data_IF_407327143197
#
_entry.id   IF_407327143197
#
_cell.length_a   1.000
_cell.length_b   1.000
_cell.length_c   1.000
_cell.angle_alpha   90.00
_cell.angle_beta   90.00
_cell.angle_gamma   90.00
#
_symmetry.space_group_name_H-M   'P 1'
#
loop_
_entity.id
_entity.type
_entity.pdbx_description
1 polymer ?
#
# COMPACT_ATOMS: atom_id res chain seq x y z
N UNK A 1 46.62 -3.14 9.94
CA UNK A 1 44.78 -2.73 10.26
C UNK A 1 45.02 -3.24 8.38
N UNK A 2 43.80 -3.51 7.97
CA UNK A 2 43.44 -4.14 6.45
C UNK A 2 42.37 -3.05 6.28
N UNK A 3 42.27 -3.05 4.54
CA UNK A 3 42.19 -1.87 3.96
C UNK A 3 40.62 -2.33 3.32
N UNK A 4 39.76 -2.71 4.12
CA UNK A 4 38.41 -3.33 4.58
C UNK A 4 37.63 -2.74 4.70
N UNK A 5 37.38 -0.85 5.49
CA UNK A 5 36.82 -0.28 5.58
C UNK A 5 36.63 0.79 4.97
N UNK A 6 36.72 0.71 3.87
CA UNK A 6 36.49 2.06 2.78
C UNK A 6 35.42 1.63 1.82
N UNK A 7 34.80 0.48 1.86
CA UNK A 7 33.61 0.00 0.72
C UNK A 7 32.29 -0.09 1.28
N UNK A 8 31.94 1.16 2.27
CA UNK A 8 30.43 1.33 2.92
C UNK A 8 30.01 2.43 2.56
N UNK A 9 30.85 3.05 1.51
CA UNK A 9 30.12 4.81 0.85
C UNK A 9 29.01 4.26 -0.05
N UNK A 10 28.03 4.24 0.00
CA UNK A 10 27.08 4.77 -1.15
C UNK A 10 26.99 3.82 -2.35
N UNK A 11 26.23 2.99 -2.24
CA UNK A 11 25.18 2.02 -3.19
C UNK A 11 24.12 3.07 -2.95
N UNK A 12 24.39 4.45 -2.67
CA UNK A 12 22.87 5.76 -3.11
C UNK A 12 22.86 5.48 -4.28
N UNK A 13 21.96 4.73 -5.32
CA UNK A 13 21.66 5.09 -7.03
C UNK A 13 21.32 6.78 -6.89
N UNK A 14 21.99 7.42 -7.36
CA UNK A 14 21.74 8.68 -7.11
C UNK A 14 20.46 8.64 -8.19
N UNK A 15 19.29 9.18 -6.85
CA UNK A 15 17.82 9.44 -7.97
C UNK A 15 17.56 10.63 -8.22
N UNK A 16 17.54 10.82 -9.52
CA UNK A 16 17.57 12.52 -10.00
C UNK A 16 15.88 12.80 -9.62
N UNK A 17 16.42 13.81 -8.92
CA UNK A 17 14.89 14.66 -8.74
C UNK A 17 14.85 15.85 -9.34
N UNK A 18 13.27 15.79 -10.53
CA UNK A 18 13.64 16.85 -11.38
C UNK A 18 12.70 18.21 -10.14
N UNK A 19 13.22 18.97 -9.86
CA UNK A 19 12.38 19.98 -8.94
C UNK A 19 12.15 20.77 -10.38
N UNK A 20 10.64 21.42 -10.31
CA UNK A 20 10.11 22.47 -11.21
C UNK A 20 10.09 23.79 -10.11
N UNK A 21 10.48 25.18 -10.91
CA UNK A 21 10.19 26.14 -10.12
C UNK A 21 9.43 27.11 -10.66
N UNK A 22 8.75 27.97 -10.34
CA UNK A 22 8.72 29.60 -10.49
C UNK A 22 9.51 30.53 -10.85
N UNK A 23 10.27 30.58 -9.78
CA UNK A 23 11.61 31.67 -9.87
C UNK A 23 12.44 31.06 -8.60
N UNK A 24 13.68 31.77 -8.90
CA UNK A 24 14.61 31.65 -8.38
C UNK A 24 14.78 31.26 -6.57
N UNK A 25 13.53 33.05 -6.43
CA UNK A 25 13.75 32.77 -5.13
C UNK A 25 12.64 31.85 -4.16
N UNK A 26 12.33 30.60 -4.98
CA UNK A 26 11.72 29.28 -4.06
C UNK A 26 12.70 28.71 -3.65
N UNK A 27 13.86 28.48 -4.44
CA UNK A 27 15.26 27.55 -4.07
C UNK A 27 16.05 28.24 -2.82
N UNK A 28 15.66 29.56 -2.30
CA UNK A 28 16.35 30.50 -1.65
C UNK A 28 15.31 30.26 -0.45
N UNK A 29 14.27 30.29 -0.66
CA UNK A 29 12.71 30.37 0.57
C UNK A 29 12.87 28.79 0.99
N UNK A 30 12.83 27.73 -0.03
CA UNK A 30 12.98 26.50 0.79
C UNK A 30 14.63 26.07 0.78
N UNK A 31 15.05 26.26 0.94
CA UNK A 31 16.67 25.91 1.67
C UNK A 31 16.89 24.72 2.65
N UNK A 32 15.90 24.72 3.16
CA UNK A 32 16.13 23.81 4.43
C UNK A 32 15.32 22.42 4.04
N UNK A 33 14.72 22.57 3.45
CA UNK A 33 13.70 21.34 2.80
C UNK A 33 14.38 20.78 1.13
N UNK A 34 15.32 21.69 0.74
CA UNK A 34 15.92 20.81 -0.33
C UNK A 34 17.46 20.47 0.25
N UNK A 35 18.28 21.49 1.39
CA UNK A 35 19.03 20.66 2.24
C UNK A 35 18.78 19.09 2.06
N UNK A 36 17.49 19.07 2.94
CA UNK A 36 17.18 18.00 3.65
C UNK A 36 17.47 16.41 2.54
N UNK A 37 16.50 16.58 1.68
CA UNK A 37 16.57 16.38 -0.08
C UNK A 37 18.62 15.81 -0.70
N UNK A 38 19.05 16.89 -0.40
CA UNK A 38 20.31 16.51 -0.96
C UNK A 38 21.07 15.72 0.05
N UNK A 39 20.73 15.79 1.53
CA UNK A 39 21.63 15.36 2.81
C UNK A 39 21.23 13.68 2.76
N UNK A 40 19.69 13.15 2.00
CA UNK A 40 19.43 12.20 1.79
C UNK A 40 20.60 11.40 0.35
N UNK A 41 20.85 12.05 -0.36
CA UNK A 41 21.81 11.75 -1.59
C UNK A 41 20.76 11.57 -2.80
N UNK A 42 19.68 12.45 -2.48
CA UNK A 42 19.05 12.98 -3.80
C UNK A 42 19.85 13.81 -5.23
N UNK A 43 19.94 13.81 -5.97
CA UNK A 43 20.42 14.73 -7.19
C UNK A 43 19.09 15.70 -7.24
N UNK A 44 19.13 16.76 -7.15
CA UNK A 44 17.88 17.61 -7.54
C UNK A 44 18.67 18.43 -8.60
N UNK A 45 17.61 18.41 -9.71
CA UNK A 45 17.81 19.13 -11.18
C UNK A 45 16.72 20.33 -11.21
N UNK A 46 16.79 21.66 -10.90
CA UNK A 46 16.14 22.60 -10.74
C UNK A 46 16.01 23.07 -12.20
N UNK A 47 14.79 23.18 -13.14
CA UNK A 47 13.96 23.64 -13.93
C UNK A 47 13.13 24.52 -13.95
N UNK A 48 12.80 25.61 -14.66
CA UNK A 48 11.60 26.37 -14.48
C UNK A 48 10.62 25.75 -15.53
N UNK A 49 9.49 26.02 -14.73
CA UNK A 49 7.96 24.98 -15.34
C UNK A 49 7.41 25.59 -16.71
N UNK A 50 8.01 26.96 -17.46
CA UNK A 50 7.61 27.53 -18.49
C UNK A 50 8.54 27.06 -19.71
N UNK A 51 9.85 26.13 -19.12
CA UNK A 51 11.05 25.55 -20.10
C UNK A 51 10.48 24.78 -21.10
N UNK A 52 10.25 25.71 -22.54
CA UNK A 52 9.95 24.71 -23.28
C UNK A 52 11.41 23.70 -23.88
N UNK A 53 11.82 23.08 -23.10
CA UNK A 53 13.06 22.59 -23.10
C UNK A 53 12.47 21.26 -22.63
N UNK A 54 11.64 20.87 -21.79
CA UNK A 54 11.89 20.38 -20.85
C UNK A 54 10.26 19.02 -21.15
N UNK A 55 10.60 17.89 -21.11
CA UNK A 55 9.86 16.53 -21.67
C UNK A 55 10.50 15.27 -20.80
N UNK A 56 8.92 15.20 -20.27
CA UNK A 56 9.20 13.81 -18.87
C UNK A 56 9.62 12.52 -19.88
N UNK A 57 9.92 12.30 -20.95
CA UNK A 57 10.35 11.29 -21.63
C UNK A 57 11.89 10.58 -21.05
N UNK A 58 12.63 11.82 -21.08
CA UNK A 58 14.49 11.53 -21.07
C UNK A 58 14.21 10.82 -19.62
N UNK A 59 13.18 11.32 -18.63
CA UNK A 59 13.49 10.61 -17.11
C UNK A 59 13.15 9.00 -16.87
N UNK A 60 14.28 8.60 -16.81
CA UNK A 60 13.52 7.20 -16.48
C UNK A 60 12.86 6.64 -15.54
N UNK A 61 12.47 5.73 -15.49
CA UNK A 61 11.35 5.18 -14.81
C UNK A 61 11.55 4.96 -13.19
N UNK A 62 12.74 5.09 -13.08
CA UNK A 62 12.74 4.99 -11.64
C UNK A 62 13.42 6.46 -10.99
N UNK A 63 12.99 7.56 -11.74
CA UNK A 63 13.28 8.70 -11.14
C UNK A 63 12.37 9.35 -10.23
N UNK A 64 12.20 9.53 -9.27
CA UNK A 64 11.37 10.09 -8.12
C UNK A 64 11.21 12.07 -8.55
N UNK A 65 10.34 12.31 -8.95
CA UNK A 65 9.93 13.29 -9.53
C UNK A 65 9.36 14.15 -8.01
N UNK A 66 9.74 15.69 -8.24
CA UNK A 66 9.39 16.53 -7.20
C UNK A 66 8.71 17.58 -7.43
N UNK A 67 7.54 18.05 -7.70
CA UNK A 67 7.14 19.03 -8.54
C UNK A 67 6.52 20.01 -7.79
N UNK A 68 6.93 21.44 -7.52
CA UNK A 68 6.97 22.81 -6.80
C UNK A 68 7.00 23.49 -8.09
N UNK A 69 5.16 23.76 -8.34
CA UNK A 69 4.97 25.04 -9.19
C UNK A 69 3.13 25.06 -9.03
N UNK A 70 3.52 26.12 -9.14
CA UNK A 70 1.65 26.92 -9.59
C UNK A 70 1.54 26.75 -10.87
N UNK A 71 2.33 26.44 -11.73
CA UNK A 71 2.09 26.22 -13.20
C UNK A 71 3.19 25.49 -14.27
N UNK A 72 2.54 25.00 -15.08
CA UNK A 72 3.10 24.12 -16.13
C UNK A 72 3.24 24.68 -17.37
N UNK A 73 4.07 24.73 -17.96
CA UNK A 73 4.38 25.49 -19.48
C UNK A 73 5.27 24.37 -20.27
N UNK A 74 5.49 24.29 -21.56
CA UNK A 74 5.90 23.82 -22.38
C UNK A 74 5.61 22.54 -23.24
N UNK A 75 6.25 21.36 -23.19
CA UNK A 75 5.65 20.23 -23.69
C UNK A 75 5.37 19.27 -22.49
N UNK A 76 5.10 19.21 -21.37
CA UNK A 76 4.45 18.85 -20.24
C UNK A 76 2.84 19.29 -20.16
N UNK A 77 2.33 17.89 -20.43
CA UNK A 77 0.69 18.22 -20.26
C UNK A 77 -0.05 17.11 -18.95
N UNK A 78 -0.82 17.21 -18.80
CA UNK A 78 -1.96 16.20 -17.42
C UNK A 78 -1.42 14.86 -18.19
N UNK A 79 -2.00 14.69 -19.18
CA UNK A 79 -1.81 13.05 -19.87
C UNK A 79 -0.71 12.78 -19.95
N UNK A 80 0.85 13.43 -20.08
CA UNK A 80 2.29 13.13 -19.87
C UNK A 80 2.35 12.54 -17.95
N UNK A 81 1.75 13.70 -17.31
CA UNK A 81 2.01 13.70 -15.75
C UNK A 81 0.89 11.99 -15.62
N UNK A 82 -0.27 12.11 -15.85
CA UNK A 82 -1.28 10.63 -15.40
C UNK A 82 -0.29 9.45 -15.91
N UNK A 83 0.59 9.09 -17.20
CA UNK A 83 1.15 8.03 -17.95
C UNK A 83 2.55 7.96 -16.83
N UNK A 84 2.83 8.91 -16.36
CA UNK A 84 4.25 9.03 -15.56
C UNK A 84 3.98 8.51 -14.29
N UNK A 85 2.85 8.34 -13.38
CA UNK A 85 2.46 7.99 -12.68
C UNK A 85 2.04 6.74 -12.91
N UNK A 86 1.35 5.98 -14.33
CA UNK A 86 1.11 4.88 -14.71
C UNK A 86 2.36 3.94 -14.49
N UNK A 87 3.24 4.26 -15.06
CA UNK A 87 4.54 3.74 -14.92
C UNK A 87 5.44 3.81 -13.73
N UNK A 88 4.64 3.82 -12.97
CA UNK A 88 5.37 3.94 -11.26
C UNK A 88 5.99 5.22 -10.91
N UNK A 89 6.10 6.36 -11.30
CA UNK A 89 6.40 7.57 -10.83
C UNK A 89 5.93 8.46 -9.74
N UNK A 90 6.60 8.57 -8.72
CA UNK A 90 5.97 9.62 -7.44
C UNK A 90 6.02 11.20 -7.60
N UNK A 91 5.07 11.97 -7.32
CA UNK A 91 4.68 13.10 -7.54
C UNK A 91 4.87 13.83 -6.08
N UNK A 92 5.30 14.92 -6.21
CA UNK A 92 4.66 15.53 -5.12
C UNK A 92 4.20 17.06 -5.41
N UNK A 93 2.97 17.26 -5.29
CA UNK A 93 2.76 18.44 -5.80
C UNK A 93 2.14 19.73 -4.66
N UNK A 94 3.24 20.59 -4.79
CA UNK A 94 2.49 22.07 -3.31
C UNK A 94 1.63 23.11 -4.12
N UNK A 95 0.59 23.19 -4.08
CA UNK A 95 -0.24 24.31 -4.35
C UNK A 95 -0.31 25.28 -3.70
N UNK A 96 -0.95 26.92 -4.24
CA UNK A 96 -0.93 27.95 -3.57
C UNK A 96 -2.42 28.73 -4.53
N UNK A 97 -2.84 29.33 -3.24
CA UNK A 97 -3.35 30.33 -3.63
C UNK A 97 -4.02 30.72 -5.56
N UNK A 98 -2.79 30.41 -5.94
CA UNK A 98 -2.67 31.11 -7.52
C UNK A 98 -2.24 29.41 -8.71
N UNK A 99 -2.57 28.74 -7.74
CA UNK A 99 -2.48 27.41 -8.27
C UNK A 99 -3.41 27.53 -10.01
N UNK A 100 -2.33 27.17 -10.97
CA UNK A 100 -2.96 27.02 -12.39
C UNK A 100 -3.85 26.10 -12.49
N UNK A 101 -4.69 26.03 -13.73
CA UNK A 101 -5.53 25.03 -14.26
C UNK A 101 -5.18 23.95 -14.65
N UNK A 102 -3.95 23.26 -14.73
CA UNK A 102 -2.81 21.82 -15.69
C UNK A 102 -2.65 21.33 -14.27
N UNK A 103 -2.86 21.81 -13.38
CA UNK A 103 -2.15 21.26 -11.83
C UNK A 103 -3.65 21.08 -11.14
N UNK A 104 -5.00 21.50 -11.58
CA UNK A 104 -6.23 21.31 -11.07
C UNK A 104 -6.62 20.10 -11.94
N UNK A 105 -6.36 20.18 -12.71
CA UNK A 105 -6.72 19.18 -13.90
C UNK A 105 -5.99 17.71 -13.70
N UNK A 106 -5.01 17.79 -13.85
CA UNK A 106 -4.05 16.35 -12.50
C UNK A 106 -4.69 15.92 -11.46
N UNK A 107 -5.01 16.93 -10.49
CA UNK A 107 -5.54 16.46 -9.53
C UNK A 107 -6.91 16.16 -9.77
N UNK A 108 -7.50 16.77 -10.74
CA UNK A 108 -8.80 15.77 -10.75
C UNK A 108 -9.20 14.58 -11.64
N UNK A 109 -8.01 14.41 -12.09
CA UNK A 109 -7.53 12.91 -12.90
C UNK A 109 -7.23 11.48 -11.49
N UNK A 110 -6.81 12.39 -10.78
CA UNK A 110 -6.45 11.55 -9.59
C UNK A 110 -7.58 11.88 -7.86
N UNK A 111 -8.27 12.20 -8.68
CA UNK A 111 -10.01 12.10 -7.99
C UNK A 111 -9.71 12.84 -6.98
N UNK A 112 -9.29 14.22 -7.21
CA UNK A 112 -8.66 15.79 -5.86
C UNK A 112 -9.33 16.38 -6.90
N UNK A 113 -10.20 17.20 -6.12
CA UNK A 113 -10.57 19.05 -6.54
C UNK A 113 -10.06 19.79 -5.92
N UNK A 114 -9.16 20.59 -6.45
CA UNK A 114 -8.65 22.19 -6.02
C UNK A 114 -9.76 23.31 -5.91
N UNK A 115 -10.09 24.05 -5.13
CA UNK A 115 -10.62 25.27 -5.15
C UNK A 115 -10.28 26.01 -6.15
N UNK A 116 -11.26 27.42 -6.35
CA UNK A 116 -10.91 28.43 -7.32
C UNK A 116 -9.65 29.31 -6.62
N UNK A 117 -9.25 29.84 -8.40
CA UNK A 117 -7.85 30.70 -8.00
C UNK A 117 -8.48 32.16 -6.94
N UNK A 118 -7.76 32.58 -6.07
CA UNK A 118 -7.88 33.28 -5.05
C UNK A 118 -8.41 32.61 -4.06
N UNK A 119 -8.88 31.49 -4.24
CA UNK A 119 -9.44 31.03 -2.59
C UNK A 119 -8.38 30.82 -1.72
N UNK A 120 -8.86 30.59 -0.43
CA UNK A 120 -7.99 30.60 0.64
C UNK A 120 -8.96 29.89 1.87
N UNK A 121 -8.39 28.66 2.66
CA UNK A 121 -8.64 28.10 3.52
C UNK A 121 -8.42 29.33 5.16
N UNK A 122 -10.28 29.22 5.18
CA UNK A 122 -10.60 30.83 6.22
C UNK A 122 -10.60 30.31 7.65
N UNK A 123 -10.32 30.37 9.05
CA UNK A 123 -10.78 29.81 9.81
C UNK A 123 -10.72 30.98 11.01
N UNK A 124 -11.79 31.73 11.55
CA UNK A 124 -11.90 32.74 12.13
C UNK A 124 -11.79 32.28 13.94
N UNK A 125 -11.20 30.73 14.11
CA UNK A 125 -11.25 30.25 15.38
C UNK A 125 -10.09 29.39 15.50
N UNK A 126 -9.22 29.10 14.31
CA UNK A 126 -7.81 28.95 14.65
C UNK A 126 -6.73 29.47 13.96
N UNK A 127 -6.12 30.88 14.03
CA UNK A 127 -5.40 31.20 13.44
C UNK A 127 -4.18 31.57 13.97
N UNK A 128 -3.00 31.95 13.27
CA UNK A 128 -1.65 32.51 14.02
C UNK A 128 -1.68 34.10 14.72
N UNK A 129 -1.14 34.64 15.30
CA UNK A 129 -0.70 36.12 15.40
C UNK A 129 -0.20 36.64 14.55
N UNK A 130 0.81 36.14 13.66
CA UNK A 130 1.27 36.38 12.69
C UNK A 130 0.18 36.32 11.50
N UNK A 131 -0.85 35.99 11.23
CA UNK A 131 -1.49 36.69 10.23
C UNK A 131 -1.86 38.07 9.84
N UNK A 132 -1.36 38.90 8.62
CA UNK A 132 -2.67 39.96 8.40
C UNK A 132 -3.51 40.01 8.52
N UNK A 133 -4.32 39.61 8.85
CA UNK A 133 -5.72 40.19 9.48
C UNK A 133 -6.57 39.36 8.19
N UNK A 134 -6.29 38.69 7.31
CA UNK A 134 -7.36 37.88 6.66
C UNK A 134 -7.54 36.55 7.14
N UNK A 135 -7.44 36.16 8.42
CA UNK A 135 -7.23 34.81 9.05
C UNK A 135 -7.27 33.82 8.26
N UNK A 136 -6.12 33.68 7.01
CA UNK A 136 -5.94 32.19 6.57
C UNK A 136 -4.83 31.58 6.86
N UNK A 137 -3.66 31.98 7.80
CA UNK A 137 -2.90 31.06 8.54
C UNK A 137 -3.59 30.44 9.93
N UNK A 138 -3.83 28.80 9.59
CA UNK A 138 -4.50 27.81 10.50
C UNK A 138 -3.12 27.61 11.11
N UNK A 139 -3.41 27.74 12.33
CA UNK A 139 -2.74 27.78 13.32
C UNK A 139 -1.71 26.47 13.65
N UNK A 140 -2.46 25.00 13.30
CA UNK A 140 -1.89 23.52 13.18
C UNK A 140 -0.90 23.43 12.08
N UNK A 141 -1.13 24.22 10.70
CA UNK A 141 -0.49 24.43 9.42
C UNK A 141 0.18 25.47 9.16
N UNK A 142 0.25 26.67 9.92
CA UNK A 142 1.03 27.56 10.42
C UNK A 142 1.34 27.27 8.48
N UNK A 143 0.54 28.05 7.65
CA UNK A 143 0.77 28.53 6.02
C UNK A 143 -1.00 28.55 5.46
N UNK A 144 -0.77 29.72 4.58
CA UNK A 144 -1.73 30.10 3.51
C UNK A 144 -1.93 28.82 3.04
N UNK A 145 -3.12 28.24 3.35
CA UNK A 145 -3.42 27.02 2.41
C UNK A 145 -4.66 27.01 1.44
N UNK A 146 -4.77 26.86 0.35
CA UNK A 146 -5.58 26.07 -0.94
C UNK A 146 -6.11 25.19 -0.18
N UNK A 147 -8.10 25.12 -0.79
CA UNK A 147 -8.53 23.76 0.31
C UNK A 147 -8.50 22.77 -1.16
N UNK A 148 -8.72 21.73 -0.74
CA UNK A 148 -8.54 20.32 -1.12
C UNK A 148 -9.74 19.42 -1.29
N UNK A 149 -10.91 18.95 -1.76
CA UNK A 149 -11.68 18.59 -1.98
C UNK A 149 -11.20 17.05 -2.23
N UNK A 150 -11.46 15.54 -1.68
CA UNK A 150 -11.51 14.64 -2.03
C UNK A 150 -12.59 14.05 -2.48
N UNK A 151 -12.42 12.79 -3.38
CA UNK A 151 -14.00 11.98 -3.96
C UNK A 151 -13.92 11.33 -2.42
N UNK A 152 -14.80 11.28 -1.85
CA UNK A 152 -15.30 10.03 -1.05
C UNK A 152 -15.57 8.70 -1.72
N UNK A 153 -16.01 8.49 -2.91
CA UNK A 153 -16.04 7.10 -3.31
C UNK A 153 -14.84 6.70 -3.92
N UNK A 154 -13.66 7.66 -3.76
CA UNK A 154 -12.06 6.48 -4.17
C UNK A 154 -11.19 6.10 -3.04
N UNK A 155 -11.21 4.61 -3.41
CA UNK A 155 -10.75 4.29 -2.06
C UNK A 155 -9.04 4.32 -2.22
N UNK A 156 -8.19 4.97 -3.08
CA UNK A 156 -6.97 4.99 -3.36
C UNK A 156 -6.40 5.96 -2.89
N UNK A 157 -7.79 7.12 -2.60
CA UNK A 157 -7.22 8.57 -1.51
C UNK A 157 -6.94 8.43 0.02
N UNK A 158 -5.93 8.91 0.48
CA UNK A 158 -5.78 9.18 1.98
C UNK A 158 -5.47 10.49 2.34
N UNK A 159 -6.60 10.50 2.80
CA UNK A 159 -6.36 12.24 3.42
C UNK A 159 -5.58 12.21 4.89
N UNK A 160 -4.39 13.09 4.63
CA UNK A 160 -3.34 13.05 5.52
C UNK A 160 -4.01 14.34 6.85
N UNK A 161 -4.11 15.62 6.28
CA UNK A 161 -4.41 16.66 7.36
C UNK A 161 -5.97 17.31 6.81
N UNK A 162 -6.35 17.30 7.48
CA UNK A 162 -8.38 17.74 7.32
C UNK A 162 -7.86 19.49 8.12
N UNK A 163 -8.84 20.54 7.67
CA UNK A 163 -9.08 21.96 8.46
C UNK A 163 -9.85 20.99 9.78
N UNK A 164 -10.16 22.34 10.74
CA UNK A 164 -10.46 22.22 11.56
C UNK A 164 -12.48 22.45 11.34
N UNK A 165 -13.18 22.41 11.82
CA UNK A 165 -14.37 22.15 12.07
C UNK A 165 -14.83 23.65 11.79
N UNK A 166 -14.59 24.26 11.57
CA UNK A 166 -14.72 26.32 11.73
C UNK A 166 -14.38 26.26 10.62
N UNK A 167 -13.52 26.14 9.92
CA UNK A 167 -12.86 26.37 8.65
C UNK A 167 -13.52 26.32 7.35
N UNK A 168 -13.49 26.67 6.74
CA UNK A 168 -14.35 26.96 4.95
C UNK A 168 -13.12 27.34 3.87
N UNK A 169 -13.91 27.31 2.70
CA UNK A 169 -12.68 27.49 1.61
C UNK A 169 -13.09 28.70 0.77
N UNK A 170 -13.12 30.01 0.79
CA UNK A 170 -13.63 30.86 0.12
C UNK A 170 -12.24 31.81 -0.24
N UNK A 171 -12.71 32.93 -1.12
CA UNK A 171 -11.87 34.34 -1.63
C UNK A 171 -12.17 34.83 -0.06
N UNK A 172 -10.85 35.66 0.32
CA UNK A 172 -11.33 36.79 1.51
C UNK A 172 -11.74 38.02 1.63
N UNK A 173 -11.39 38.31 0.15
CA UNK A 173 -11.70 39.82 -0.64
C UNK A 173 -13.18 40.26 -0.72
N UNK A 174 -14.10 39.13 -0.76
CA UNK A 174 -15.55 38.67 -1.36
C UNK A 174 -16.49 38.19 -0.29
N UNK A 175 -17.92 38.90 -0.32
CA UNK A 175 -18.68 38.13 -0.07
C UNK A 175 -19.55 36.96 -0.13
N UNK A 176 -19.50 36.12 0.93
CA UNK A 176 -20.31 34.88 0.45
C UNK A 176 -21.40 34.62 0.32
N UNK A 177 -21.94 34.68 -1.16
CA UNK A 177 -23.46 34.27 -2.04
C UNK A 177 -23.32 33.25 -1.67
N UNK A 178 -22.88 32.11 -1.99
CA UNK A 178 -22.95 30.99 -2.57
C UNK A 178 -22.48 29.90 -1.43
N UNK A 179 -22.89 28.27 -1.23
CA UNK A 179 -22.39 27.76 -0.52
C UNK A 179 -20.91 27.44 -0.82
N UNK A 180 -20.11 27.84 -0.07
CA UNK A 180 -18.38 27.60 -0.20
C UNK A 180 -18.33 25.86 -0.68
N UNK A 181 -17.03 25.91 -1.34
CA UNK A 181 -17.06 24.33 -2.24
C UNK A 181 -16.26 23.43 -1.31
N UNK A 182 -15.74 23.46 -0.06
CA UNK A 182 -15.59 22.91 1.17
C UNK A 182 -15.56 23.83 2.34
N UNK A 183 -16.01 22.69 3.34
CA UNK A 183 -16.93 23.32 4.84
C UNK A 183 -16.70 22.91 5.36
N UNK A 184 -15.77 23.05 6.72
CA UNK A 184 -15.34 22.23 8.21
C UNK A 184 -14.45 21.09 7.92
N UNK A 185 -14.67 19.58 8.41
CA UNK A 185 -13.63 18.61 8.66
C UNK A 185 -13.40 18.55 7.00
N UNK A 186 -14.21 18.74 5.79
CA UNK A 186 -14.67 18.09 4.75
C UNK A 186 -13.20 18.73 3.08
N UNK A 187 -13.05 20.07 4.01
CA UNK A 187 -11.70 20.39 4.07
C UNK A 187 -10.63 19.63 3.76
N UNK A 188 -9.54 19.49 2.94
CA UNK A 188 -8.27 19.11 3.24
C UNK A 188 -6.94 20.10 2.90
N UNK A 189 -6.15 19.69 3.75
CA UNK A 189 -4.99 20.42 3.61
C UNK A 189 -4.03 19.91 2.98
N UNK A 190 -4.02 18.32 3.48
CA UNK A 190 -2.95 17.23 2.62
C UNK A 190 -3.75 16.42 2.23
N UNK A 191 -3.19 16.05 0.95
CA UNK A 191 -4.08 14.74 0.59
C UNK A 191 -3.14 13.64 -0.38
N UNK A 192 -2.91 12.40 0.02
CA UNK A 192 -2.21 11.22 -0.73
C UNK A 192 -2.72 10.67 -1.71
N UNK A 193 -2.55 10.01 -2.63
CA UNK A 193 -3.20 9.21 -3.60
C UNK A 193 -1.81 7.95 -4.07
N UNK A 194 -2.50 7.16 -3.02
CA UNK A 194 -1.72 5.12 -4.02
C UNK A 194 -2.61 4.61 -5.15
N UNK A 195 -2.00 4.93 -5.74
CA UNK A 195 -1.78 4.43 -7.50
C UNK A 195 -2.15 2.78 -7.00
N UNK A 196 -2.41 1.96 -7.89
CA UNK A 196 -2.62 0.17 -7.86
C UNK A 196 -1.41 -0.37 -8.57
N UNK A 197 -0.16 0.55 -8.66
CA UNK A 197 0.90 -0.08 -9.09
C UNK A 197 2.14 0.57 -8.47
N UNK A 198 1.41 0.98 -6.84
CA UNK A 198 1.92 1.99 -5.76
C UNK A 198 2.82 2.96 -6.28
N UNK A 199 2.25 3.92 -7.42
CA UNK A 199 3.41 4.93 -6.99
C UNK A 199 2.08 6.10 -5.89
N UNK A 200 3.26 7.22 -5.89
CA UNK A 200 2.46 7.68 -4.32
C UNK A 200 2.34 9.48 -5.03
N UNK A 201 1.45 10.11 -5.06
CA UNK A 201 1.19 11.22 -5.17
C UNK A 201 0.68 11.86 -4.31
N UNK A 202 1.26 12.91 -3.86
CA UNK A 202 1.07 13.54 -2.62
C UNK A 202 0.46 14.96 -3.02
N UNK A 203 -0.35 15.98 -2.35
CA UNK A 203 -0.76 16.97 -2.94
C UNK A 203 -1.09 17.55 -1.48
N UNK A 204 -0.19 19.09 -0.94
CA UNK A 204 -0.13 20.03 -0.35
C UNK A 204 -0.57 21.18 -0.88
N UNK A 205 -1.75 21.64 -0.36
CA UNK A 205 -2.36 22.98 -0.76
C UNK A 205 -1.52 24.16 -0.18
N UNK A 206 -0.30 24.25 0.60
CA UNK A 206 0.18 25.07 0.63
C UNK A 206 1.59 24.78 -0.30
N UNK A 207 2.46 25.85 -1.00
CA UNK A 207 3.89 25.84 -0.79
C UNK A 207 4.57 26.16 -0.29
N UNK A 208 4.13 27.18 0.68
CA UNK A 208 4.47 28.00 2.57
C UNK A 208 4.75 27.31 3.55
N UNK A 209 3.95 25.54 3.16
CA UNK A 209 4.38 25.07 4.06
C UNK A 209 5.64 24.16 4.13
N UNK A 210 6.44 24.25 2.59
CA UNK A 210 8.13 23.73 2.72
C UNK A 210 9.04 24.73 2.94
N UNK A 211 8.56 25.69 3.21
CA UNK A 211 9.37 27.31 3.43
C UNK A 211 10.77 27.33 4.54
N UNK A 212 10.90 27.99 4.39
CA UNK A 212 11.99 28.33 5.57
C UNK A 212 12.03 28.92 6.91
N UNK A 213 10.59 29.62 6.42
CA UNK A 213 10.01 30.81 7.56
C UNK A 213 9.49 30.34 8.27
N UNK A 214 8.31 29.16 7.90
CA UNK A 214 7.48 28.41 8.43
C UNK A 214 8.17 27.37 9.48
N UNK A 215 9.46 26.68 8.81
CA UNK A 215 10.15 26.09 9.75
C UNK A 215 10.88 26.33 10.91
N UNK A 216 11.32 27.78 10.56
CA UNK A 216 12.32 28.64 11.68
C UNK A 216 11.34 29.32 12.66
N UNK A 217 9.87 29.29 12.21
CA UNK A 217 8.78 30.33 13.07
C UNK A 217 8.74 29.63 14.78
N UNK A 218 9.59 30.66 15.93
CA UNK A 218 9.76 30.28 16.92
C UNK A 218 8.83 30.14 17.81
N UNK A 219 6.97 31.03 17.41
CA UNK A 219 6.27 30.58 18.45
C UNK A 219 4.95 30.50 17.91
N UNK A 220 4.48 29.54 17.65
CA UNK A 220 3.21 29.03 17.25
C UNK A 220 2.27 29.06 18.46
N UNK A 221 1.46 30.48 17.67
CA UNK A 221 0.16 31.23 18.95
C UNK A 221 -1.05 30.37 18.25
N UNK A 222 -1.59 29.40 19.16
CA UNK A 222 -2.79 28.96 18.67
C UNK A 222 -3.99 30.33 20.07
N UNK A 223 -4.52 31.21 18.60
CA UNK A 223 -5.71 31.60 19.19
C UNK A 223 -6.67 30.60 18.99
N UNK A 224 -7.59 30.15 19.62
CA UNK A 224 -8.95 29.94 20.10
C UNK A 224 -10.32 30.75 19.83
N UNK A 225 -10.84 31.10 19.18
CA UNK A 225 -11.82 32.22 20.02
C UNK A 225 -11.07 33.63 19.97
N UNK A 226 -10.06 33.92 19.79
CA UNK A 226 -9.30 35.31 20.07
C UNK A 226 -8.63 35.55 21.17
N UNK A 227 -8.37 34.12 22.10
CA UNK A 227 -8.02 33.82 23.18
C UNK A 227 -6.67 33.20 23.55
N UNK A 228 -5.76 33.58 23.71
CA UNK A 228 -3.91 32.65 23.52
C UNK A 228 -4.29 31.40 24.35
N UNK A 229 -4.95 30.27 23.38
CA UNK A 229 -4.51 28.86 24.18
C UNK A 229 -3.42 27.88 24.48
N UNK A 230 -2.50 28.54 23.76
CA UNK A 230 -1.07 27.87 23.73
C UNK A 230 0.21 28.69 22.89
N UNK A 231 1.64 28.50 23.49
CA UNK A 231 2.72 28.93 22.60
C UNK A 231 3.64 27.86 22.15
N UNK A 232 3.62 27.52 21.62
CA UNK A 232 4.88 26.51 21.01
C UNK A 232 5.96 26.73 20.86
N UNK A 233 7.32 26.09 20.69
CA UNK A 233 8.30 27.47 20.62
C UNK A 233 9.25 27.02 19.35
N UNK A 234 8.80 25.58 18.99
CA UNK A 234 8.98 25.13 17.34
C UNK A 234 7.82 24.73 16.73
N UNK A 235 7.40 24.92 15.24
CA UNK A 235 6.75 24.23 14.42
C UNK A 235 6.80 22.94 13.99
N UNK A 236 5.53 21.67 14.16
CA UNK A 236 6.00 20.55 13.57
C UNK A 236 5.86 20.50 12.39
N UNK A 237 5.88 21.83 11.02
CA UNK A 237 6.24 21.43 10.20
C UNK A 237 6.99 20.81 9.46
N UNK A 238 8.52 21.08 10.07
CA UNK A 238 9.65 20.38 9.27
C UNK A 238 9.26 19.36 9.87
N UNK A 239 9.16 18.22 10.88
CA UNK A 239 8.69 16.86 10.92
C UNK A 239 7.86 16.49 10.06
N UNK A 240 6.67 16.89 9.50
CA UNK A 240 5.57 16.77 9.12
C UNK A 240 6.14 16.52 7.38
N UNK A 241 6.67 17.64 7.17
CA UNK A 241 7.19 17.82 5.78
C UNK A 241 8.11 17.05 5.18
N UNK A 242 9.04 16.68 5.97
CA UNK A 242 9.83 15.88 6.05
C UNK A 242 9.44 14.18 5.73
N UNK A 243 8.32 13.73 6.72
CA UNK A 243 7.79 12.57 6.90
C UNK A 243 7.42 12.02 5.30
N UNK A 244 6.52 12.61 4.78
CA UNK A 244 5.61 13.40 3.95
C UNK A 244 6.79 12.90 2.53
N UNK A 245 7.42 13.43 2.30
CA UNK A 245 8.39 13.25 1.02
C UNK A 245 8.70 11.80 1.09
N UNK A 246 9.54 11.53 2.76
CA UNK A 246 10.26 9.70 2.78
C UNK A 246 9.16 8.88 2.48
N UNK A 247 7.75 9.24 2.45
CA UNK A 247 6.44 8.74 1.88
C UNK A 247 6.67 8.55 0.90
N UNK A 248 6.57 9.92 0.12
CA UNK A 248 6.05 10.04 -1.41
C UNK A 248 7.61 9.26 -2.12
N UNK A 249 8.79 9.24 -1.61
CA UNK A 249 9.70 8.83 -2.23
C UNK A 249 10.49 7.66 -1.84
N UNK A 250 9.35 6.76 -1.66
CA UNK A 250 9.38 4.67 -1.15
C UNK A 250 10.65 4.68 -0.75
N UNK A 251 10.76 6.06 0.48
CA UNK A 251 11.55 5.30 1.40
C UNK A 251 11.28 5.11 2.54
N UNK A 252 9.94 5.44 3.25
CA UNK A 252 9.04 4.57 4.22
C UNK A 252 7.88 3.76 3.68
N UNK A 253 7.72 2.89 4.53
CA UNK A 253 6.98 2.25 4.68
C UNK A 253 6.55 1.40 3.05
N UNK A 254 7.41 0.88 2.45
CA UNK A 254 7.63 0.06 1.37
C UNK A 254 7.73 -1.35 2.04
N UNK A 255 7.11 -2.27 1.25
CA UNK A 255 6.85 -3.53 2.06
C UNK A 255 7.37 -4.35 0.60
N UNK A 256 8.20 -5.63 0.69
CA UNK A 256 8.11 -6.15 -0.35
C UNK A 256 8.09 -7.75 0.34
N UNK A 257 7.64 -8.80 -0.65
CA UNK A 257 7.75 -10.16 -0.47
C UNK A 257 8.96 -11.00 -0.65
N UNK A 258 9.63 -11.78 -0.14
CA UNK A 258 10.99 -11.78 -0.21
C UNK A 258 11.34 -13.75 -0.29
N UNK A 259 10.28 -14.21 -0.40
CA UNK A 259 9.96 -15.74 -0.63
C UNK A 259 8.50 -16.14 0.09
N UNK A 260 8.68 -16.87 -0.61
CA UNK A 260 7.06 -17.75 -0.23
C UNK A 260 7.20 -19.27 -0.64
N UNK A 261 6.53 -19.86 0.28
CA UNK A 261 6.96 -21.30 0.49
C UNK A 261 5.69 -22.11 0.89
N UNK A 262 5.13 -23.56 0.18
CA UNK A 262 3.94 -23.96 0.79
C UNK A 262 4.93 -25.81 0.52
N UNK A 263 4.29 -26.55 1.66
CA UNK A 263 4.55 -27.96 1.88
C UNK A 263 3.08 -28.53 2.35
N UNK A 264 3.61 -29.74 2.21
CA UNK A 264 2.78 -30.77 3.33
C UNK A 264 3.39 -31.19 4.55
N UNK A 265 2.91 -31.00 5.54
CA UNK A 265 3.45 -31.46 6.93
C UNK A 265 4.25 -32.36 7.18
N UNK A 266 5.82 -32.73 7.51
CA UNK A 266 6.49 -33.46 7.33
C UNK A 266 7.55 -33.46 6.53
N UNK A 267 7.18 -32.65 4.93
CA UNK A 267 7.42 -32.71 3.45
C UNK A 267 8.51 -30.80 3.93
N UNK A 268 9.47 -31.35 3.11
CA UNK A 268 10.17 -29.78 2.62
C UNK A 268 9.97 -29.28 1.45
N UNK A 269 9.80 -30.18 0.42
CA UNK A 269 9.54 -29.80 -0.89
C UNK A 269 8.06 -29.39 -1.15
N UNK A 270 7.75 -28.69 -1.92
CA UNK A 270 6.34 -27.69 -2.74
C UNK A 270 5.97 -29.23 -3.28
N UNK A 271 4.41 -29.79 -3.13
CA UNK A 271 4.28 -31.17 -4.25
C UNK A 271 3.92 -30.62 -5.37
N UNK A 272 3.94 -31.08 -6.29
CA UNK A 272 2.13 -30.88 -7.74
C UNK A 272 0.98 -30.83 -7.45
N UNK A 273 0.79 -31.90 -6.60
CA UNK A 273 -0.74 -31.62 -6.35
C UNK A 273 -0.96 -32.32 -4.90
N UNK A 274 -1.53 -32.17 -3.99
CA UNK A 274 -2.38 -32.10 -2.70
C UNK A 274 -3.36 -33.07 -2.93
N UNK A 275 -3.47 -33.84 -1.52
CA UNK A 275 -4.95 -34.58 -1.83
C UNK A 275 -6.21 -33.80 -0.32
N UNK A 276 -7.17 -33.86 -1.17
CA UNK A 276 -8.36 -33.52 0.19
C UNK A 276 -8.14 -33.79 1.19
N UNK A 277 -7.92 -32.80 2.24
CA UNK A 277 -7.70 -33.00 3.91
C UNK A 277 -6.42 -33.08 3.88
N UNK A 278 -5.75 -32.83 3.19
CA UNK A 278 -3.80 -32.78 3.27
C UNK A 278 -3.79 -31.55 4.49
N UNK A 279 -3.20 -32.03 5.31
CA UNK A 279 -2.54 -30.62 6.00
C UNK A 279 -1.44 -30.00 5.17
N UNK A 280 -1.51 -28.61 5.15
CA UNK A 280 -0.29 -28.21 4.84
C UNK A 280 -0.04 -26.71 5.39
N UNK A 281 1.83 -26.88 5.12
CA UNK A 281 2.13 -25.53 5.76
C UNK A 281 2.38 -24.45 5.16
N UNK A 282 1.99 -23.15 5.35
CA UNK A 282 2.32 -22.08 4.33
C UNK A 282 3.25 -20.89 4.90
N UNK A 283 4.22 -20.60 4.04
CA UNK A 283 4.97 -19.45 4.89
C UNK A 283 5.39 -18.32 3.69
N UNK A 284 5.67 -17.46 4.64
CA UNK A 284 5.90 -16.15 3.69
C UNK A 284 6.79 -15.06 4.39
N UNK A 285 8.05 -14.31 3.28
CA UNK A 285 8.94 -13.49 4.26
C UNK A 285 8.66 -12.30 3.52
N UNK A 286 8.08 -11.03 4.39
CA UNK A 286 7.72 -10.07 4.19
C UNK A 286 8.68 -9.21 4.84
N UNK A 287 9.57 -8.26 4.62
CA UNK A 287 10.30 -6.86 4.67
C UNK A 287 9.66 -6.07 4.08
N UNK A 288 10.48 -4.81 5.36
CA UNK A 288 10.26 -3.26 5.13
C UNK A 288 11.80 -2.88 4.81
N UNK A 289 11.75 -2.01 3.90
CA UNK A 289 12.92 -0.68 3.36
C UNK A 289 13.05 -0.07 5.08
N UNK A 290 13.72 -0.08 5.29
CA UNK A 290 14.52 0.69 6.28
C UNK A 290 15.25 2.00 5.51
N UNK A 291 15.30 3.00 6.24
CA UNK A 291 15.52 4.60 6.31
C UNK A 291 17.21 4.51 5.84
N UNK A 292 17.98 3.62 6.52
CA UNK A 292 19.39 3.34 6.03
C UNK A 292 19.34 2.40 4.00
N UNK A 293 18.23 2.14 3.74
CA UNK A 293 18.12 1.41 2.31
C UNK A 293 18.02 -0.19 2.50
N UNK A 294 18.20 -0.78 4.15
CA UNK A 294 18.58 -2.12 4.20
C UNK A 294 16.99 -2.42 4.36
N UNK A 295 17.07 -3.63 4.28
CA UNK A 295 15.51 -4.98 4.37
C UNK A 295 15.59 -5.45 5.31
N UNK A 296 14.12 -5.20 6.54
CA UNK A 296 14.28 -5.31 7.75
C UNK A 296 13.17 -6.83 7.89
N UNK A 297 12.95 -7.54 8.53
CA UNK A 297 11.56 -8.39 8.49
C UNK A 297 10.70 -7.64 9.33
N UNK A 298 9.55 -7.08 8.17
CA UNK A 298 8.15 -6.91 8.79
C UNK A 298 7.59 -7.71 9.71
N UNK A 299 7.20 -7.20 11.01
CA UNK A 299 6.14 -7.77 12.23
C UNK A 299 4.97 -7.22 12.44
N UNK A 300 4.18 -7.79 12.28
CA UNK A 300 2.59 -7.16 12.46
C UNK A 300 1.97 -8.42 12.62
N UNK A 301 0.87 -8.00 13.33
CA UNK A 301 -0.11 -9.06 13.36
C UNK A 301 -1.74 -9.23 13.13
N UNK A 302 -1.74 -8.92 12.01
CA UNK A 302 -2.61 -8.49 11.25
C UNK A 302 -2.83 -9.22 9.84
N UNK A 303 -1.58 -9.87 9.71
CA UNK A 303 -1.43 -10.44 8.19
C UNK A 303 -2.24 -11.48 8.14
N UNK A 304 -2.90 -11.62 7.03
CA UNK A 304 -4.10 -13.19 6.75
C UNK A 304 -3.38 -13.88 5.17
N UNK A 305 -3.76 -15.05 5.31
CA UNK A 305 -3.76 -16.00 3.89
C UNK A 305 -5.38 -16.42 4.17
N UNK A 306 -5.14 -16.29 2.83
CA UNK A 306 -6.59 -17.13 1.94
C UNK A 306 -6.48 -18.03 1.07
N UNK A 307 -7.22 -19.06 1.19
CA UNK A 307 -7.05 -20.53 0.36
C UNK A 307 -8.61 -19.98 -0.51
N UNK A 308 -8.44 -19.73 -1.66
CA UNK A 308 -9.94 -18.97 -2.64
C UNK A 308 -9.73 -20.11 -3.72
N UNK A 309 -11.09 -20.30 -4.06
CA UNK A 309 -11.12 -20.59 -5.77
C UNK A 309 -11.82 -20.21 -6.75
N UNK A 310 -13.42 -19.84 -6.48
CA UNK A 310 -13.60 -18.10 -6.37
C UNK A 310 -14.08 -17.63 -5.35
N UNK A 311 -14.53 -18.08 -4.56
CA UNK A 311 -15.28 -17.18 -2.91
C UNK A 311 -13.49 -17.96 -2.15
N UNK A 312 -13.53 -17.45 -0.76
CA UNK A 312 -12.53 -17.45 -0.08
C UNK A 312 -13.04 -18.99 0.76
N UNK A 313 -12.58 -19.92 0.86
CA UNK A 313 -12.91 -21.25 1.53
C UNK A 313 -11.97 -20.87 2.97
N UNK A 314 -11.27 -20.57 3.22
CA UNK A 314 -10.25 -20.40 4.26
C UNK A 314 -9.79 -19.30 4.52
N UNK A 315 -10.19 -18.60 5.42
CA UNK A 315 -9.14 -17.45 5.77
C UNK A 315 -8.26 -17.57 7.60
N UNK A 316 -7.32 -17.21 7.35
CA UNK A 316 -6.29 -17.67 8.79
C UNK A 316 -5.19 -16.54 9.14
N UNK A 317 -5.27 -15.97 9.97
CA UNK A 317 -4.04 -14.64 10.36
C UNK A 317 -2.79 -15.90 10.15
N UNK A 318 -1.58 -14.98 9.76
CA UNK A 318 -0.37 -15.73 10.20
C UNK A 318 0.59 -14.99 10.83
N UNK A 319 0.64 -15.98 11.77
CA UNK A 319 1.35 -15.56 13.08
C UNK A 319 2.97 -15.22 12.59
N UNK A 320 3.62 -14.35 13.89
CA UNK A 320 4.91 -14.23 13.18
C UNK A 320 5.85 -15.12 13.92
N UNK A 321 6.82 -16.27 13.45
CA UNK A 321 7.71 -16.93 13.79
C UNK A 321 9.55 -16.53 13.21
N UNK A 322 9.97 -16.51 14.27
CA UNK A 322 11.40 -15.98 14.04
C UNK A 322 11.59 -15.06 12.84
N UNK A 323 11.65 -14.93 11.63
CA UNK A 323 12.03 -14.18 10.52
C UNK A 323 10.75 -13.92 9.58
N UNK A 324 9.73 -15.56 9.83
CA UNK A 324 9.01 -15.51 8.83
C UNK A 324 7.38 -15.81 9.38
N UNK A 325 6.50 -15.71 8.38
CA UNK A 325 5.11 -15.37 8.73
C UNK A 325 4.37 -17.16 8.51
N UNK A 326 3.91 -18.06 9.51
CA UNK A 326 3.77 -19.51 9.16
C UNK A 326 2.53 -19.84 9.71
N UNK A 327 1.60 -20.35 9.11
CA UNK A 327 0.46 -21.40 9.53
C UNK A 327 0.26 -22.61 8.84
N UNK A 328 -0.15 -23.67 9.61
CA UNK A 328 -0.51 -24.68 9.60
C UNK A 328 -2.17 -25.00 9.29
N UNK A 329 -2.59 -25.32 7.89
CA UNK A 329 -4.11 -25.23 7.64
C UNK A 329 -4.56 -26.77 7.14
N UNK A 330 -5.61 -27.17 7.42
CA UNK A 330 -6.31 -28.56 6.27
C UNK A 330 -6.70 -28.00 4.99
N UNK A 331 -6.37 -28.90 4.00
CA UNK A 331 -7.39 -27.98 2.81
C UNK A 331 -9.11 -29.00 2.79
N UNK A 332 -9.72 -28.31 2.06
CA UNK A 332 -11.38 -29.02 1.75
C UNK A 332 -11.54 -30.04 1.56
N UNK A 333 -12.36 -30.18 1.41
CA UNK A 333 -13.14 -32.26 0.99
C UNK A 333 -13.21 -31.84 -0.28
N UNK A 334 -13.49 -29.90 -1.05
CA UNK A 334 -13.58 -30.25 -2.05
C UNK A 334 -12.54 -29.87 -3.16
N UNK A 335 -12.42 -30.56 -3.98
CA UNK A 335 -11.49 -30.50 -5.03
C UNK A 335 -10.87 -29.45 -5.83
N UNK A 336 -10.17 -29.23 -6.77
CA UNK A 336 -10.51 -28.25 -7.84
C UNK A 336 -8.97 -27.53 -7.94
N UNK A 337 -8.64 -26.30 -7.98
CA UNK A 337 -7.61 -25.54 -8.46
C UNK A 337 -7.90 -24.76 -7.62
N UNK A 338 -7.18 -24.30 -6.36
CA UNK A 338 -7.26 -22.91 -5.65
C UNK A 338 -5.80 -22.49 -5.35
N UNK A 339 -6.27 -21.25 -4.91
CA UNK A 339 -4.97 -19.98 -5.50
C UNK A 339 -4.58 -19.49 -3.21
N UNK A 340 -3.57 -19.56 -2.87
CA UNK A 340 -2.96 -19.07 -1.58
C UNK A 340 -2.76 -17.75 -1.42
N UNK A 341 -3.89 -16.88 -1.18
CA UNK A 341 -3.81 -15.34 -1.64
C UNK A 341 -3.03 -14.73 -0.40
N UNK A 342 -2.21 -13.99 -0.79
CA UNK A 342 -2.16 -12.99 0.77
C UNK A 342 -2.38 -11.36 0.23
N UNK A 343 -2.75 -10.84 0.60
CA UNK A 343 -3.54 -9.54 0.44
C UNK A 343 -3.27 -8.66 1.42
N UNK A 344 -2.25 -7.69 1.96
CA UNK A 344 -1.93 -6.76 3.08
C UNK A 344 -1.68 -5.27 2.26
N UNK A 345 -3.39 -5.02 2.57
CA UNK A 345 -3.73 -3.28 2.47
C UNK A 345 -3.77 -2.76 3.35
N UNK A 346 -3.19 -1.45 3.77
CA UNK A 346 -2.61 -0.62 4.77
C UNK A 346 -2.67 0.27 4.44
N UNK A 347 -3.18 1.48 5.13
CA UNK A 347 -2.80 2.52 4.62
C UNK A 347 -1.54 3.13 5.08
N UNK A 348 -0.35 3.81 4.35
CA UNK A 348 0.57 4.08 4.39
C UNK A 348 1.81 2.61 4.12
N UNK A 349 1.20 1.50 3.71
CA UNK A 349 2.16 0.74 3.21
C UNK A 349 2.24 0.60 2.20
N UNK A 350 2.86 0.10 1.29
CA UNK A 350 2.78 -0.72 -0.52
C UNK A 350 1.68 -1.40 -0.20
N UNK A 351 0.80 -1.97 -1.20
CA UNK A 351 -0.36 -2.56 -1.33
C UNK A 351 0.62 -4.13 -1.89
N UNK A 352 0.59 -5.18 -1.28
CA UNK A 352 1.10 -6.30 -1.26
C UNK A 352 -0.02 -7.25 -1.72
N UNK A 353 0.36 -7.69 -2.65
CA UNK A 353 -0.82 -9.03 -3.48
C UNK A 353 0.18 -9.88 -3.88
N UNK A 354 0.17 -11.32 -3.48
CA UNK A 354 0.39 -12.39 -3.89
C UNK A 354 -0.50 -13.64 -3.90
N UNK A 355 -0.34 -14.39 -5.39
CA UNK A 355 -0.98 -15.26 -5.03
C UNK A 355 -0.68 -16.41 -6.06
N UNK A 356 -0.55 -17.62 -5.07
CA UNK A 356 0.07 -19.20 -5.87
C UNK A 356 -0.91 -19.74 -5.63
N UNK A 357 -0.75 -20.63 -7.05
CA UNK A 357 -1.80 -21.54 -7.90
C UNK A 357 -1.47 -23.23 -6.66
N UNK A 358 -2.38 -23.53 -6.06
CA UNK A 358 -2.33 -25.01 -5.92
C UNK A 358 -3.23 -26.15 -6.63
N UNK A 359 -2.66 -26.83 -6.69
CA UNK A 359 -3.96 -28.01 -7.18
C UNK A 359 -4.35 -29.34 -5.70
N UNK A 360 -5.25 -29.50 -6.22
CA UNK A 360 -6.18 -29.92 -4.79
C UNK A 360 -6.47 -31.06 -5.41
N UNK A 361 -6.40 -32.55 -5.49
CA UNK A 361 -6.82 -33.20 -5.87
C UNK A 361 -7.48 -34.62 -5.07
N UNK A 362 -8.63 -35.18 -6.00
CA UNK A 362 -9.59 -36.17 -4.89
C UNK A 362 -8.35 -37.81 -4.42
N UNK A 363 -8.81 -38.46 -3.51
CA UNK A 363 -7.91 -39.65 -3.28
C UNK A 363 -7.81 -40.55 -4.04
N UNK A 364 -6.61 -40.70 -4.48
CA UNK A 364 -6.96 -42.16 -5.29
C UNK A 364 -7.52 -43.34 -5.19
N UNK A 365 -7.70 -44.37 -5.97
CA UNK A 365 -8.53 -45.75 -5.70
C UNK A 365 -7.50 -46.01 -4.40
N UNK A 366 -6.34 -46.01 -4.35
CA UNK A 366 -5.38 -46.43 -3.56
C UNK A 366 -5.54 -45.98 -2.50
N UNK A 367 -6.26 -44.89 -1.97
CA UNK A 367 -5.92 -43.84 -0.74
C UNK A 367 -6.98 -44.50 0.12
N UNK A 368 -8.08 -45.01 -0.48
CA UNK A 368 -9.53 -45.30 0.66
C UNK A 368 -8.79 -46.56 1.39
N UNK A 369 -9.77 -46.03 2.61
CA UNK A 369 -9.49 -47.08 3.52
C UNK A 369 -10.17 -48.73 3.54
N UNK A 370 -9.19 -49.61 3.50
CA UNK A 370 -9.44 -50.98 3.60
C UNK A 370 -9.40 -51.74 4.50
N UNK A 371 -10.22 -52.65 4.71
CA UNK A 371 -10.33 -53.71 5.81
C UNK A 371 -11.25 -52.59 6.97
N UNK A 372 -12.49 -52.22 6.69
CA UNK A 372 -13.50 -51.53 7.41
C UNK A 372 -13.51 -52.40 8.05
N UNK A 373 -13.86 -52.13 9.86
CA UNK A 373 -14.64 -53.09 11.07
C UNK A 373 -15.78 -53.00 10.46
N UNK A 374 -16.95 -52.22 10.02
CA UNK A 374 -18.36 -52.09 9.34
C UNK A 374 -18.19 -53.18 8.38
N UNK A 375 -17.28 -53.64 7.48
CA UNK A 375 -17.62 -54.51 6.36
C UNK A 375 -16.90 -56.14 6.92
N UNK A 376 -16.68 -56.50 7.94
CA UNK A 376 -16.36 -57.33 8.46
C UNK A 376 -17.67 -58.79 7.82
N UNK A 377 -18.54 -58.36 8.41
CA UNK A 377 -19.66 -59.88 7.45
C UNK A 377 -19.28 -59.74 5.80
N UNK A 378 -19.01 -58.73 5.51
CA UNK A 378 -19.21 -59.09 3.71
C UNK A 378 -17.76 -59.60 3.31
N UNK A 379 -16.70 -59.02 4.49
CA UNK A 379 -15.53 -59.97 4.02
C UNK A 379 -15.76 -61.61 4.53
N UNK A 380 -16.02 -61.55 5.65
CA UNK A 380 -16.76 -62.73 6.32
C UNK A 380 -17.62 -63.99 5.47
N UNK A 381 -18.39 -63.45 4.82
CA UNK A 381 -19.46 -64.05 3.41
C UNK A 381 -18.62 -64.14 2.56
N UNK A 382 -17.90 -63.96 1.66
CA UNK A 382 -16.94 -63.98 0.40
C UNK A 382 -16.04 -65.11 0.55
N UNK A 383 -15.06 -65.37 2.41
CA UNK A 383 -14.46 -66.35 2.21
C UNK A 383 -15.09 -67.09 2.62
N UNK A 384 -16.49 -67.68 3.02
CA UNK A 384 -17.52 -68.43 3.66
C UNK A 384 -17.93 -68.94 2.37
N UNK A 385 -18.10 -68.27 1.46
CA UNK A 385 -18.44 -69.08 -0.08
C UNK A 385 -17.68 -69.41 -0.73
N UNK A 386 -16.19 -69.43 -0.62
CA UNK A 386 -14.86 -69.56 -1.12
C UNK A 386 -14.93 -71.38 -0.60
N UNK A 387 -14.82 -70.75 0.52
CA UNK A 387 -15.03 -72.61 1.48
C UNK A 387 -15.71 -73.39 0.98
N UNK A 388 -16.89 -73.00 1.48
CA UNK A 388 -18.28 -73.84 0.96
C UNK A 388 -18.28 -74.68 -0.33
N UNK A 389 -18.07 -73.64 -1.69
CA UNK A 389 -17.44 -73.99 -2.68
C UNK A 389 -16.59 -75.21 -2.79
N UNK A 390 -15.44 -74.83 -2.29
CA UNK A 390 -14.16 -76.10 -2.23
C UNK A 390 -14.56 -77.10 -1.04
N UNK A 391 -15.62 -76.98 -0.28
CA UNK A 391 -15.77 -78.51 0.89
C UNK A 391 -16.91 -79.25 -0.59
N UNK A 392 -17.88 -78.48 -1.37
CA UNK A 392 -18.70 -79.20 -1.59
C UNK A 392 -18.46 -79.37 -2.92
N UNK A 393 -16.88 -78.99 -3.40
CA UNK A 393 -16.80 -79.55 -4.66
C UNK A 393 -15.77 -80.61 -3.80
N UNK A 394 -15.51 -81.04 -3.47
CA UNK A 394 -14.41 -82.47 -2.45
C UNK A 394 -15.56 -83.44 -2.48
N UNK A 395 -16.68 -82.88 -1.64
CA UNK A 395 -17.64 -83.76 -1.70
C UNK A 395 -18.47 -84.29 -2.56
N UNK A 396 -18.62 -83.55 -3.29
CA UNK A 396 -19.38 -84.11 -4.58
C UNK A 396 -18.48 -85.04 -5.07
N UNK A 397 -17.61 -85.06 -5.92
CA UNK A 397 -16.46 -85.52 -6.45
C UNK A 397 -16.14 -87.08 -5.65
N UNK A 398 -15.89 -86.99 -4.41
CA UNK A 398 -16.01 -88.72 -3.83
C UNK A 398 -17.16 -88.88 -3.33
N UNK A 399 -18.45 -88.17 -3.46
CA UNK A 399 -19.39 -89.36 -3.28
C UNK A 399 -19.77 -90.54 -3.31
N UNK A 400 -19.68 -91.24 -2.83
CA UNK A 400 -19.93 -93.08 -3.20
C UNK A 400 -21.59 -92.93 -3.05
N UNK A 401 -21.93 -93.08 -4.27
CA UNK A 401 -23.30 -93.19 -4.17
C UNK A 401 -23.83 -94.34 -3.82
N UNK A 402 -25.02 -94.65 -2.98
CA UNK A 402 -25.29 -96.04 -2.24
C UNK A 402 -26.46 -96.58 -2.80
N UNK A 403 -26.48 -95.92 -4.38
CA UNK A 403 -27.59 -97.14 -4.88
C UNK A 403 -27.01 -98.58 -5.12
N UNK A 404 -27.12 -99.25 -4.30
CA UNK A 404 -27.14 -101.02 -4.64
C UNK A 404 -27.64 -100.94 -5.78
N UNK A 405 -27.08 -101.35 -6.68
CA UNK A 405 -27.65 -102.05 -8.05
C UNK A 405 -29.02 -102.87 -7.72
N UNK A 406 -30.20 -103.01 -7.68
CA UNK A 406 -30.98 -103.34 -7.83
C UNK A 406 -30.93 -104.19 -9.05
N UNK A 407 -30.45 -105.27 -9.37
CA UNK A 407 -30.34 -106.50 -10.17
C UNK A 407 -32.23 -107.15 -10.59
#
# INVERSE_FOLDING_TARGET
MRPSDLILASIFKELPVLVLIENVFVRDSHSMFFKFLKDRGYHLVYKYADDASLDLKHLEVDSSNFFICQEFGGNIDVKKLTRFVDEGGNILVAGSPDIGEAIKDFGSECGIEFDDEKTAVIDHMNYDVMDEGKVTVISSYQAIALSIASNPANPLVINVLHASDTAYSHSPDTPINNYPNTVGRNTQLITGLQARNDARVLFVGSLDFFSDEFFLSGAVHTLVNGALQGVYDVSGNRELSENLALWTFKENGVLRVSSIHHNKVGEKDPRREYTIKDDIIFSIDIEMKGLDGAWKPFVADDVQVELIRIDPFIRRTLPHKGNKYEVQMKLPDVYGVFKLVVDYHRTGYTHLFTSNQISVRPFTHTQYERFIISAYPYYASAISMMAGVSVFSFVYLYLRDDKLKAE
#
